data_IF_918729034383
#
_entry.id   IF_918729034383
#
_cell.length_a   1.000
_cell.length_b   1.000
_cell.length_c   1.000
_cell.angle_alpha   90.00
_cell.angle_beta   90.00
_cell.angle_gamma   90.00
#
_symmetry.space_group_name_H-M   'P 1'
#
loop_
_entity.id
_entity.type
_entity.pdbx_description
1 polymer ?
#
# COMPACT_ATOMS: atom_id res chain seq x y z
N UNK A 1 13.55 -14.74 -3.75
CA UNK A 1 12.55 -14.11 -2.21
C UNK A 1 12.32 -12.73 -2.31
N UNK A 2 13.34 -11.90 -2.94
CA UNK A 2 12.77 -10.62 -2.84
C UNK A 2 11.76 -10.21 -3.89
N UNK A 3 11.20 -10.57 -4.64
CA UNK A 3 9.65 -10.10 -5.45
C UNK A 3 8.44 -10.06 -4.43
N UNK A 4 8.19 -11.47 -3.69
CA UNK A 4 7.12 -11.08 -2.60
C UNK A 4 7.21 -10.13 -1.49
N UNK A 5 8.31 -9.85 -1.18
CA UNK A 5 8.80 -8.82 0.02
C UNK A 5 8.80 -7.50 -0.59
N UNK A 6 9.13 -7.05 -1.82
CA UNK A 6 8.80 -5.43 -2.33
C UNK A 6 6.83 -5.28 -2.31
N UNK A 7 6.32 -6.67 -2.92
CA UNK A 7 5.05 -6.13 -2.92
C UNK A 7 4.46 -6.16 -1.49
N UNK A 8 4.85 -6.93 -0.67
CA UNK A 8 4.54 -6.68 0.77
C UNK A 8 4.61 -5.91 1.63
N UNK A 9 5.93 -4.74 1.25
CA UNK A 9 6.28 -3.73 1.91
C UNK A 9 5.61 -2.64 1.01
N UNK A 10 5.17 -2.39 -0.18
CA UNK A 10 4.39 -1.57 -1.05
C UNK A 10 2.90 -2.21 -0.19
N UNK A 11 2.52 -2.44 -0.64
CA UNK A 11 1.25 -2.34 0.47
C UNK A 11 1.09 -2.44 1.94
N UNK A 12 2.18 -2.81 2.78
CA UNK A 12 1.96 -2.38 3.70
C UNK A 12 2.30 -0.78 4.31
N UNK A 13 3.31 -0.45 3.44
CA UNK A 13 3.56 0.96 3.08
C UNK A 13 1.99 2.47 2.66
N UNK A 14 1.97 1.47 1.96
CA UNK A 14 0.28 2.40 1.60
C UNK A 14 -0.72 2.53 2.33
N UNK A 15 -1.16 1.02 3.26
CA UNK A 15 -2.00 0.63 4.36
C UNK A 15 -1.94 1.41 5.21
N UNK A 16 -0.50 1.82 5.30
CA UNK A 16 -0.01 2.62 6.79
C UNK A 16 0.01 4.09 6.97
N UNK A 17 0.17 4.70 5.32
CA UNK A 17 -0.15 6.15 4.87
C UNK A 17 -1.62 6.13 4.72
N UNK A 18 -2.50 5.23 4.39
CA UNK A 18 -3.75 5.43 4.13
C UNK A 18 -4.46 5.36 5.69
N UNK A 19 -3.83 4.44 6.57
CA UNK A 19 -4.20 4.76 7.86
C UNK A 19 -4.27 5.70 9.04
N UNK A 20 -2.63 6.58 8.71
CA UNK A 20 -2.60 7.87 9.00
C UNK A 20 -3.26 9.24 8.35
N UNK A 21 -3.04 9.21 7.15
CA UNK A 21 -4.18 9.88 6.78
C UNK A 21 -5.66 10.17 6.99
N UNK A 22 -6.54 8.92 7.35
CA UNK A 22 -7.48 8.64 7.40
C UNK A 22 -7.96 8.39 8.76
N UNK A 23 -6.98 8.78 9.61
CA UNK A 23 -7.10 8.55 11.19
C UNK A 23 -8.04 10.11 11.78
N UNK A 24 -7.65 11.04 11.00
CA UNK A 24 -8.79 12.00 11.65
C UNK A 24 -10.49 11.88 11.25
N UNK A 25 -10.87 11.46 10.02
CA UNK A 25 -11.93 10.96 10.07
C UNK A 25 -12.73 10.23 10.78
N UNK A 26 -12.17 9.25 11.40
CA UNK A 26 -12.52 8.46 12.86
C UNK A 26 -12.37 7.15 12.25
N UNK A 27 -12.74 5.68 12.87
CA UNK A 27 -11.96 4.92 12.66
C UNK A 27 -12.38 3.87 11.40
N UNK A 28 -13.80 4.88 10.58
CA UNK A 28 -14.64 4.04 9.39
C UNK A 28 -13.53 4.62 7.81
N UNK A 29 -13.36 6.03 8.37
CA UNK A 29 -12.55 6.64 7.04
C UNK A 29 -11.46 6.21 7.39
N UNK A 30 -10.44 6.04 8.61
CA UNK A 30 -9.04 5.37 8.56
C UNK A 30 -8.92 3.90 7.80
N UNK A 31 -10.41 3.02 8.40
CA UNK A 31 -10.01 1.74 7.59
C UNK A 31 -10.25 1.61 5.98
N UNK A 32 -10.97 2.67 5.83
CA UNK A 32 -11.23 2.74 3.79
C UNK A 32 -9.89 3.97 3.34
N UNK A 33 -9.74 4.57 4.02
CA UNK A 33 -8.49 5.15 3.72
C UNK A 33 -7.01 3.74 3.39
N UNK A 34 -6.85 3.21 4.48
CA UNK A 34 -5.89 2.20 4.56
C UNK A 34 -6.30 1.43 3.50
N UNK A 35 -7.34 0.96 3.08
CA UNK A 35 -7.99 -0.39 2.47
C UNK A 35 -7.78 0.56 0.52
N UNK A 36 -7.66 1.73 0.67
CA UNK A 36 -7.40 2.56 -0.48
C UNK A 36 -5.78 2.70 -0.57
N UNK A 37 -4.97 2.82 0.43
CA UNK A 37 -3.81 3.26 0.59
C UNK A 37 -2.97 1.72 0.18
N UNK A 38 -3.20 0.94 0.40
CA UNK A 38 -3.10 -0.82 0.41
C UNK A 38 -3.49 -1.34 -1.51
N UNK A 39 -4.59 -0.73 -1.54
CA UNK A 39 -4.36 -0.62 -3.25
C UNK A 39 -3.70 -0.13 -4.35
N UNK A 40 -3.67 1.03 -3.62
CA UNK A 40 -2.22 1.85 -4.57
C UNK A 40 -1.08 1.30 -4.36
N UNK A 41 -0.61 0.79 -3.05
CA UNK A 41 0.66 0.11 -2.78
C UNK A 41 0.98 -0.93 -3.74
N UNK A 42 -0.25 -2.07 -3.87
CA UNK A 42 -0.34 -3.18 -4.43
C UNK A 42 0.04 -2.83 -6.16
N UNK A 43 -0.85 -1.43 -6.70
CA UNK A 43 -0.16 -1.17 -7.91
C UNK A 43 0.87 -0.64 -8.20
N UNK A 44 1.28 -0.17 -7.20
CA UNK A 44 2.51 0.51 -7.39
C UNK A 44 4.00 -0.16 -6.94
N UNK A 45 3.13 -1.47 -6.61
CA UNK A 45 4.71 -2.59 -5.97
C UNK A 45 4.54 -3.43 -7.22
N UNK A 46 3.56 -4.05 -7.76
CA UNK A 46 3.66 -4.38 -9.54
C UNK A 46 4.42 -3.94 -10.54
N UNK A 47 4.06 -2.44 -10.55
CA UNK A 47 4.65 -1.82 -11.41
C UNK A 47 6.02 -1.59 -11.28
N UNK A 48 6.97 -1.77 -9.62
CA UNK A 48 8.18 -1.68 -9.05
C UNK A 48 8.70 -3.03 -9.47
N UNK A 49 7.89 -4.46 -9.40
CA UNK A 49 8.03 -5.44 -9.82
C UNK A 49 8.19 -5.74 -11.50
N UNK A 50 7.64 -5.03 -12.14
CA UNK A 50 7.92 -5.11 -13.91
C UNK A 50 9.07 -4.55 -14.14
N UNK A 51 9.48 -3.42 -14.06
CA UNK A 51 10.50 -2.61 -14.09
C UNK A 51 11.89 -2.76 -13.59
N UNK A 52 11.80 -3.96 -12.30
CA UNK A 52 12.23 -4.73 -11.98
C UNK A 52 13.17 -6.13 -12.64
N UNK A 53 12.67 -6.28 -13.54
CA UNK A 53 12.97 -7.47 -14.18
C UNK A 53 13.29 -7.07 -15.96
N UNK A 54 13.07 -5.64 -16.20
CA UNK A 54 14.12 -5.57 -17.35
C UNK A 54 15.09 -5.04 -16.85
#
# INVERSE_FOLDING_TARGET
MIRPLVLLLSIGLGAWLGWICGAAGGLMVAYLSAVFGASVGLFVGRKIQRNLND
#
